data_IF_266933793893
#
_entry.id   IF_266933793893
#
_cell.length_a   1.000
_cell.length_b   1.000
_cell.length_c   1.000
_cell.angle_alpha   90.00
_cell.angle_beta   90.00
_cell.angle_gamma   90.00
#
_symmetry.space_group_name_H-M   'P 1'
#
loop_
_entity.id
_entity.type
_entity.pdbx_description
1 polymer ?
#
# COMPACT_ATOMS: atom_id res chain seq x y z
N UNK A 1 5.27 -1.07 10.17
CA UNK A 1 4.57 0.41 10.39
C UNK A 1 5.67 1.78 10.21
N UNK A 2 5.20 2.88 9.77
CA UNK A 2 5.97 4.02 10.07
C UNK A 2 6.54 4.45 11.13
N UNK A 3 6.10 3.72 11.76
CA UNK A 3 6.77 4.22 13.64
C UNK A 3 8.03 2.77 13.76
N UNK A 4 7.96 1.89 12.87
CA UNK A 4 8.32 0.82 13.50
C UNK A 4 10.00 1.06 12.90
N UNK A 5 9.68 1.20 10.79
CA UNK A 5 10.42 1.38 9.97
C UNK A 5 11.00 3.03 9.75
N UNK A 6 12.11 2.91 10.50
CA UNK A 6 12.41 4.56 10.26
C UNK A 6 14.23 4.87 9.26
N UNK A 7 15.15 3.64 9.69
CA UNK A 7 16.25 3.56 9.10
C UNK A 7 16.80 2.77 8.18
N UNK A 8 15.24 2.37 7.11
CA UNK A 8 15.77 1.33 5.99
C UNK A 8 16.07 1.66 4.56
N UNK A 9 16.07 3.01 4.66
CA UNK A 9 17.16 4.30 3.60
C UNK A 9 16.31 3.93 2.25
N UNK A 10 15.55 3.33 1.59
CA UNK A 10 14.68 3.38 0.61
C UNK A 10 13.70 4.08 0.69
N UNK A 11 12.84 4.23 1.63
CA UNK A 11 11.63 4.87 1.76
C UNK A 11 11.65 4.60 3.36
N UNK A 12 11.71 5.76 4.54
CA UNK A 12 11.52 5.53 5.34
C UNK A 12 10.41 7.04 6.21
N UNK A 13 10.62 6.26 7.74
CA UNK A 13 9.60 7.50 7.81
C UNK A 13 10.32 9.22 7.92
N UNK A 14 11.82 9.13 7.87
CA UNK A 14 12.23 10.68 7.94
C UNK A 14 11.64 11.27 6.25
N UNK A 15 12.07 10.62 5.59
CA UNK A 15 11.53 10.35 4.00
C UNK A 15 9.97 11.24 3.78
N UNK A 16 9.60 10.34 4.17
CA UNK A 16 7.59 10.67 4.02
C UNK A 16 7.21 11.38 4.79
N UNK A 17 7.72 11.74 5.73
CA UNK A 17 7.20 13.24 6.28
C UNK A 17 7.42 14.33 5.61
N UNK A 18 8.74 13.90 5.08
CA UNK A 18 9.49 15.47 4.08
C UNK A 18 8.66 15.68 2.76
N UNK A 19 8.40 14.49 2.25
CA UNK A 19 7.42 14.46 1.13
C UNK A 19 6.25 14.85 1.09
N UNK A 20 5.34 14.66 2.50
CA UNK A 20 4.09 14.65 2.97
C UNK A 20 4.23 16.57 3.31
N UNK A 21 5.00 17.08 3.61
CA UNK A 21 5.33 18.50 3.94
C UNK A 21 5.26 19.13 2.47
N UNK A 22 6.11 18.62 1.62
CA UNK A 22 6.34 18.90 0.47
C UNK A 22 4.88 19.31 -0.43
N UNK A 23 4.57 17.87 -0.67
CA UNK A 23 2.95 17.58 -1.09
C UNK A 23 2.09 18.75 -0.63
N UNK A 24 1.51 18.35 0.43
CA UNK A 24 0.73 19.41 1.07
C UNK A 24 0.76 20.84 0.79
N UNK A 25 2.06 21.31 1.40
CA UNK A 25 2.48 22.59 1.22
C UNK A 25 1.92 23.71 2.35
N UNK A 26 1.49 22.93 3.38
CA UNK A 26 0.68 23.84 4.52
C UNK A 26 -0.28 23.02 4.77
N UNK A 27 -1.28 22.71 3.65
CA UNK A 27 -2.64 22.65 3.87
C UNK A 27 -2.77 21.19 4.73
N UNK A 28 -4.12 20.48 5.07
CA UNK A 28 -4.20 19.47 5.70
C UNK A 28 -4.14 18.41 4.90
N UNK A 29 -4.27 17.11 4.82
CA UNK A 29 -4.39 15.96 3.70
C UNK A 29 -5.69 16.00 4.30
N UNK A 30 -6.80 15.98 3.10
CA UNK A 30 -7.92 15.36 2.35
C UNK A 30 -8.05 14.38 2.10
N UNK A 31 -9.14 13.80 1.79
CA UNK A 31 -9.35 12.23 0.94
C UNK A 31 -8.46 12.09 -0.25
N UNK A 32 -8.60 12.89 -0.68
CA UNK A 32 -7.63 12.95 -1.97
C UNK A 32 -6.46 13.09 -1.85
N UNK A 33 -5.32 13.78 -1.05
CA UNK A 33 -4.27 13.62 -0.25
C UNK A 33 -4.59 11.79 -0.01
N UNK A 34 -4.69 11.44 0.50
CA UNK A 34 -5.27 10.24 2.01
C UNK A 34 -5.90 9.78 1.64
N UNK A 35 -6.44 8.92 0.55
CA UNK A 35 -8.06 8.08 0.55
C UNK A 35 -8.10 7.37 1.96
N UNK A 36 -7.13 6.68 2.89
CA UNK A 36 -7.74 6.40 3.81
C UNK A 36 -8.20 7.20 4.90
N UNK A 37 -8.20 8.75 4.73
CA UNK A 37 -9.16 9.50 5.65
C UNK A 37 -10.35 9.72 4.98
N UNK A 38 -11.15 9.35 3.96
CA UNK A 38 -12.25 9.20 3.01
C UNK A 38 -12.91 8.80 4.20
N UNK A 39 -14.35 9.12 5.00
CA UNK A 39 -15.46 8.99 5.82
C UNK A 39 -16.26 7.51 4.97
N UNK A 40 -16.54 7.38 4.03
CA UNK A 40 -17.38 6.56 3.48
C UNK A 40 -16.55 6.09 2.30
N UNK A 41 -16.15 4.71 2.43
CA UNK A 41 -15.42 3.83 0.95
C UNK A 41 -16.44 3.14 0.48
N UNK A 42 -17.74 3.17 0.26
CA UNK A 42 -19.09 2.30 -0.68
C UNK A 42 -18.75 2.73 -1.44
N UNK A 43 -19.50 1.68 -2.47
CA UNK A 43 -19.53 1.90 -4.10
C UNK A 43 -17.79 2.35 -4.58
N UNK A 44 -16.21 1.78 -3.63
CA UNK A 44 -14.75 1.97 -4.82
C UNK A 44 -15.88 0.15 -5.46
N UNK A 45 -14.64 0.51 -6.71
CA UNK A 45 -14.30 -0.87 -7.41
C UNK A 45 -13.95 -1.88 -6.26
N UNK A 46 -13.67 -3.31 -6.80
CA UNK A 46 -12.87 -4.67 -6.79
C UNK A 46 -11.87 -3.76 -6.43
N UNK A 47 -10.86 -3.94 -4.87
CA UNK A 47 -9.21 -3.75 -4.88
C UNK A 47 -8.57 -4.63 -4.65
N UNK A 48 -7.34 -4.65 -4.76
CA UNK A 48 -6.43 -5.51 -4.92
C UNK A 48 -5.43 -4.43 -3.80
N UNK A 49 -4.57 -4.94 -3.42
CA UNK A 49 -3.34 -4.19 -1.96
C UNK A 49 -2.63 -4.94 -2.00
N UNK A 50 -1.46 -4.84 -2.11
CA UNK A 50 -0.41 -5.17 -1.44
C UNK A 50 0.63 -4.36 -0.65
N UNK A 51 1.26 -5.42 0.28
CA UNK A 51 2.66 -4.71 1.17
C UNK A 51 3.29 -4.97 1.96
N UNK A 52 4.86 -4.71 2.14
CA UNK A 52 5.94 -5.77 2.17
C UNK A 52 5.53 -5.43 4.29
N UNK A 53 6.13 -6.79 4.60
CA UNK A 53 5.83 -6.83 6.31
C UNK A 53 6.82 -5.95 6.63
N UNK A 54 7.69 -5.51 6.50
CA UNK A 54 9.04 -4.13 6.46
C UNK A 54 8.81 -3.24 6.18
N UNK A 55 7.19 -2.74 5.43
CA UNK A 55 6.81 -1.30 5.14
C UNK A 55 6.65 -0.33 6.11
N UNK A 56 7.31 1.21 5.71
CA UNK A 56 6.30 1.76 6.68
C UNK A 56 4.62 2.21 6.04
N UNK A 57 4.43 1.77 5.13
CA UNK A 57 2.62 1.49 5.02
C UNK A 57 1.84 0.56 5.13
N UNK A 58 2.37 -0.33 5.85
CA UNK A 58 2.21 -1.71 6.10
C UNK A 58 0.63 -1.28 6.94
N UNK A 59 0.73 -0.38 8.37
CA UNK A 59 -0.42 -0.33 8.95
C UNK A 59 -1.22 0.64 8.35
N UNK A 60 -1.31 1.57 7.89
CA UNK A 60 -2.44 2.38 7.04
C UNK A 60 -3.04 1.69 5.68
N UNK A 61 -2.25 0.71 5.16
CA UNK A 61 -2.81 -0.39 4.19
C UNK A 61 -3.43 -0.71 5.12
N UNK A 62 -3.24 -1.71 5.54
CA UNK A 62 -4.31 -2.51 6.66
C UNK A 62 -5.54 -2.17 6.74
N UNK A 63 -5.71 -0.66 7.38
CA UNK A 63 -6.20 -0.07 8.24
C UNK A 63 -7.44 0.14 6.98
N UNK A 64 -6.91 0.72 5.80
CA UNK A 64 -7.62 1.14 4.44
C UNK A 64 -8.61 -0.12 4.04
N UNK A 65 -7.70 -1.46 3.92
CA UNK A 65 -8.24 -2.44 3.78
C UNK A 65 -9.23 -2.86 4.42
N UNK A 66 -9.28 -3.26 6.03
CA UNK A 66 -9.99 -3.07 6.79
C UNK A 66 -11.48 -2.58 6.44
N UNK A 67 -11.46 -1.26 6.13
CA UNK A 67 -12.44 -0.68 5.86
C UNK A 67 -13.09 -0.70 4.53
N UNK A 68 -12.41 -0.94 3.75
CA UNK A 68 -12.98 -1.18 2.26
C UNK A 68 -13.80 -2.46 2.65
N UNK A 69 -13.26 -3.66 2.95
CA UNK A 69 -14.13 -4.86 3.63
C UNK A 69 -15.48 -4.85 4.58
N UNK A 70 -15.20 -3.48 5.36
CA UNK A 70 -16.73 -3.27 6.08
C UNK A 70 -17.24 -2.36 5.42
N UNK A 71 -16.96 -1.60 4.48
CA UNK A 71 -17.95 -1.16 3.56
C UNK A 71 -18.57 -2.06 2.26
N UNK A 72 -18.13 -3.10 2.45
CA UNK A 72 -18.72 -4.61 1.59
C UNK A 72 -17.93 -4.25 0.01
N UNK A 73 -17.09 -3.65 0.05
CA UNK A 73 -16.01 -4.07 -1.32
C UNK A 73 -15.04 -4.85 -1.35
N UNK A 74 -15.33 -5.75 -2.40
CA UNK A 74 -14.64 -6.84 -2.64
C UNK A 74 -13.03 -6.44 -2.91
N UNK A 75 -12.38 -6.83 -2.08
CA UNK A 75 -10.73 -6.60 -1.36
C UNK A 75 -9.96 -7.65 -1.38
N UNK A 76 -9.04 -7.76 -2.28
CA UNK A 76 -7.89 -9.09 -2.10
C UNK A 76 -6.64 -8.33 -1.29
N UNK A 77 -5.83 -8.93 -0.65
CA UNK A 77 -4.74 -8.10 -0.04
C UNK A 77 -3.92 -8.99 0.85
N UNK A 78 -2.79 -8.68 0.25
CA UNK A 78 -1.07 -9.47 0.84
C UNK A 78 -0.40 -8.85 1.17
N UNK A 79 -0.10 -9.23 2.52
CA UNK A 79 1.47 -9.03 3.30
C UNK A 79 2.20 -9.83 2.98
N UNK A 80 3.40 -9.23 2.64
CA UNK A 80 5.18 -10.54 1.57
C UNK A 80 5.74 -9.64 3.19
N UNK A 81 6.35 -11.38 3.85
CA UNK A 81 7.31 -11.65 4.99
C UNK A 81 8.39 -11.07 4.43
N UNK A 82 9.05 -10.13 5.12
CA UNK A 82 11.05 -9.93 4.83
C UNK A 82 10.69 -8.72 3.98
N UNK A 83 9.97 -9.04 3.17
CA UNK A 83 9.80 -7.66 2.31
C UNK A 83 9.84 -6.44 2.57
N UNK A 84 10.88 -5.35 2.37
CA UNK A 84 10.50 -3.39 2.69
C UNK A 84 9.78 -3.23 1.34
N UNK A 85 9.56 -2.05 1.81
CA UNK A 85 9.40 -0.90 0.76
C UNK A 85 9.74 -1.14 -0.44
N UNK A 86 8.96 -1.22 -1.78
CA UNK A 86 9.16 -1.45 -3.11
C UNK A 86 10.57 -2.64 -3.53
N UNK A 87 11.04 -3.56 -2.26
CA UNK A 87 12.02 -4.87 -2.56
C UNK A 87 11.80 -5.92 -3.90
N UNK A 88 10.63 -5.76 -4.57
CA UNK A 88 10.53 -6.17 -5.64
C UNK A 88 11.41 -5.32 -6.65
N UNK A 89 11.49 -4.33 -6.86
CA UNK A 89 11.64 -3.41 -7.70
C UNK A 89 13.89 -3.12 -7.75
N UNK A 90 14.32 -3.66 -6.50
CA UNK A 90 15.69 -3.56 -6.21
C UNK A 90 16.29 -5.15 -6.36
N UNK A 91 15.97 -5.97 -6.05
CA UNK A 91 15.54 -7.30 -5.99
C UNK A 91 14.88 -8.28 -7.17
N UNK A 92 14.42 -7.89 -8.47
CA UNK A 92 13.43 -8.47 -9.09
C UNK A 92 14.33 -9.94 -9.43
N UNK A 93 15.01 -10.45 -9.07
CA UNK A 93 15.23 -12.01 -9.08
C UNK A 93 15.11 -12.84 -8.16
N UNK A 94 14.81 -11.95 -6.92
CA UNK A 94 14.34 -13.16 -5.97
C UNK A 94 12.83 -13.38 -5.98
N UNK A 95 12.85 -14.80 -5.33
CA UNK A 95 11.66 -15.22 -5.60
C UNK A 95 10.26 -14.70 -5.15
N UNK A 96 10.65 -14.05 -4.04
CA UNK A 96 9.49 -12.83 -3.00
C UNK A 96 9.21 -12.17 -4.65
N UNK A 97 10.07 -11.17 -4.88
CA UNK A 97 9.62 -10.31 -5.82
C UNK A 97 8.56 -10.51 -7.04
N UNK A 98 9.58 -12.29 -7.58
CA UNK A 98 8.46 -12.83 -8.98
C UNK A 98 7.07 -12.90 -8.31
N UNK A 99 7.08 -13.15 -6.88
CA UNK A 99 5.85 -13.74 -6.57
C UNK A 99 4.72 -12.42 -6.39
N UNK A 100 4.85 -11.18 -6.37
CA UNK A 100 4.82 -10.18 -5.71
C UNK A 100 4.17 -9.30 -6.97
N UNK A 101 5.00 -9.81 -8.34
CA UNK A 101 4.66 -9.38 -10.13
C UNK A 101 3.57 -9.97 -10.21
N UNK A 102 3.79 -11.49 -9.89
CA UNK A 102 2.46 -12.60 -10.24
C UNK A 102 1.37 -12.30 -9.95
N UNK A 103 1.14 -11.93 -8.67
CA UNK A 103 0.61 -11.68 -8.27
C UNK A 103 -0.84 -10.79 -8.04
N UNK A 104 -0.20 -9.17 -8.83
CA UNK A 104 -0.78 -8.31 -9.03
C UNK A 104 -1.07 -8.33 -10.62
N UNK A 105 -0.41 -9.05 -11.62
CA UNK A 105 -0.95 -9.68 -12.77
C UNK A 105 -1.96 -10.52 -13.30
N UNK A 106 -1.79 -11.33 -11.84
CA UNK A 106 -3.22 -12.47 -12.07
C UNK A 106 -4.02 -11.76 -11.31
N UNK A 107 -4.62 -10.55 -10.21
CA UNK A 107 -5.19 -9.76 -10.00
C UNK A 107 -6.05 -8.66 -11.15
N UNK A 108 -5.07 -8.40 -11.97
CA UNK A 108 -5.38 -7.22 -12.77
C UNK A 108 -5.87 -8.22 -13.98
N UNK A 109 -5.65 -9.11 -14.55
CA UNK A 109 -5.99 -10.42 -15.79
C UNK A 109 -7.62 -10.53 -14.99
N UNK A 110 -7.93 -11.13 -13.75
CA UNK A 110 -8.93 -11.39 -13.07
C UNK A 110 -9.93 -10.34 -13.54
N UNK A 111 -9.94 -8.96 -13.21
CA UNK A 111 -10.27 -7.96 -13.09
C UNK A 111 -10.63 -7.56 -14.67
N UNK A 112 -9.95 -7.73 -15.70
CA UNK A 112 -9.90 -6.86 -16.82
C UNK A 112 -10.15 -8.42 -18.40
N UNK A 113 -10.41 -9.67 -17.64
CA UNK A 113 -10.31 -10.37 -18.69
C UNK A 113 -11.34 -11.43 -18.09
N UNK A 114 -12.09 -11.35 -17.05
CA UNK A 114 -12.76 -12.41 -16.34
C UNK A 114 -13.11 -13.89 -17.18
#
# INVERSE_FOLDING_TARGET
STHEITEIGIWDRGGNLEAWEWFLGGAPADAYAAPARAEDLTGMPPTFIDVGELDLFRDEDVDFVQRLIQAGVPTEFHIYPGAYHASEVFAPQADLSQRIWASRISALTRALHG
#
